data_IF_387778880544
#
_entry.id   IF_387778880544
#
_cell.length_a   1.000
_cell.length_b   1.000
_cell.length_c   1.000
_cell.angle_alpha   90.00
_cell.angle_beta   90.00
_cell.angle_gamma   90.00
#
_symmetry.space_group_name_H-M   'P 1'
#
loop_
_entity.id
_entity.type
_entity.pdbx_description
1 polymer ?
#
# COMPACT_ATOMS: atom_id res chain seq x y z
N UNK A 1 -28.34 4.17 22.53
CA UNK A 1 -27.77 3.51 22.19
C UNK A 1 -26.30 3.73 22.60
N UNK A 2 -25.54 3.19 23.91
CA UNK A 2 -24.25 2.83 23.89
C UNK A 2 -23.14 3.00 22.50
N UNK A 3 -22.60 4.05 21.96
CA UNK A 3 -21.27 3.83 21.30
C UNK A 3 -20.28 3.14 21.24
N UNK A 4 -20.25 1.65 20.89
CA UNK A 4 -19.17 0.92 21.40
C UNK A 4 -17.75 1.04 20.86
N UNK A 5 -16.94 2.16 21.96
CA UNK A 5 -16.05 2.42 21.94
C UNK A 5 -14.45 1.50 21.40
N UNK A 6 -14.34 0.67 21.55
CA UNK A 6 -13.69 -0.51 21.65
C UNK A 6 -13.14 -1.00 20.21
N UNK A 7 -14.90 -0.87 19.48
CA UNK A 7 -14.56 -1.11 17.96
C UNK A 7 -13.59 -0.19 17.08
N UNK A 8 -13.93 1.16 17.46
CA UNK A 8 -13.51 2.79 16.82
C UNK A 8 -11.59 2.43 17.35
N UNK A 9 -11.57 1.83 18.00
CA UNK A 9 -9.96 1.70 18.70
C UNK A 9 -9.68 0.69 17.52
N UNK A 10 -10.04 -0.80 17.77
CA UNK A 10 -9.56 -1.44 17.25
C UNK A 10 -8.71 -1.07 15.40
N UNK A 11 -10.16 -0.54 15.24
CA UNK A 11 -10.22 0.22 13.75
C UNK A 11 -8.81 1.07 13.17
N UNK A 12 -8.73 1.59 14.34
CA UNK A 12 -7.78 2.57 14.17
C UNK A 12 -6.65 2.05 14.36
N UNK A 13 -6.17 1.51 15.13
CA UNK A 13 -5.41 0.78 15.54
C UNK A 13 -4.76 -0.12 14.53
N UNK A 14 -5.75 -0.85 13.40
CA UNK A 14 -5.38 -2.06 12.57
C UNK A 14 -4.93 -0.56 11.22
N UNK A 15 -5.71 0.26 11.05
CA UNK A 15 -5.35 0.95 10.18
C UNK A 15 -3.85 1.94 10.18
N UNK A 16 -3.61 1.91 11.48
CA UNK A 16 -2.21 2.52 11.98
C UNK A 16 -0.77 1.49 11.53
N UNK A 17 -1.23 0.11 12.14
CA UNK A 17 -0.44 -0.86 11.49
C UNK A 17 -0.23 -0.88 10.05
N UNK A 18 -1.28 -1.46 9.76
CA UNK A 18 -1.61 -1.17 7.90
C UNK A 18 -0.67 -0.64 7.39
N UNK A 19 -0.86 1.07 7.83
CA UNK A 19 -0.10 2.27 7.04
C UNK A 19 1.43 1.85 7.66
N UNK A 20 1.88 2.22 8.23
CA UNK A 20 3.41 1.44 8.68
C UNK A 20 3.48 0.10 8.06
N UNK A 21 3.44 -0.81 7.85
CA UNK A 21 3.65 -2.01 7.45
C UNK A 21 4.02 -1.62 6.00
N UNK A 22 2.45 -0.98 4.91
CA UNK A 22 3.18 -0.54 3.81
C UNK A 22 4.09 0.50 3.64
N UNK A 23 4.00 1.65 4.47
CA UNK A 23 5.64 2.12 4.51
C UNK A 23 6.61 2.05 4.86
N UNK A 24 6.92 1.14 5.21
CA UNK A 24 8.09 0.13 5.76
C UNK A 24 8.46 -0.42 4.68
N UNK A 25 7.28 -1.36 3.71
CA UNK A 25 7.83 -2.12 3.01
C UNK A 25 7.87 -1.41 1.84
N UNK A 26 7.43 0.09 1.17
CA UNK A 26 7.58 0.98 -0.02
C UNK A 26 8.95 1.20 0.57
N UNK A 27 9.38 1.38 1.72
CA UNK A 27 11.11 1.85 1.61
C UNK A 27 11.90 0.94 1.46
N UNK A 28 11.48 -0.30 1.91
CA UNK A 28 12.38 -1.56 1.74
C UNK A 28 12.73 -2.00 0.40
N UNK A 29 11.30 -1.89 -0.23
CA UNK A 29 11.66 -2.42 -1.80
C UNK A 29 12.55 -1.33 -2.62
N UNK A 30 13.42 -2.01 -3.34
CA UNK A 30 13.98 -1.19 -4.89
C UNK A 30 13.14 -0.84 -5.88
N UNK A 31 11.94 -1.50 -6.23
CA UNK A 31 11.62 -1.25 -7.45
C UNK A 31 9.97 -1.61 -6.93
N UNK A 32 9.12 -0.89 -7.80
CA UNK A 32 7.76 -0.87 -7.29
C UNK A 32 6.66 -0.76 -8.66
N UNK A 33 5.59 -0.81 -8.62
CA UNK A 33 4.88 -1.10 -9.92
C UNK A 33 4.62 1.00 -10.27
N UNK A 34 5.34 1.33 -11.25
CA UNK A 34 5.61 2.05 -11.14
C UNK A 34 6.72 3.25 -10.21
N UNK A 35 6.30 4.89 -10.01
CA UNK A 35 7.27 5.30 -9.21
C UNK A 35 7.08 5.45 -8.01
N UNK A 36 8.21 5.01 -7.08
CA UNK A 36 8.13 4.45 -5.50
C UNK A 36 7.18 5.87 -4.83
N UNK A 37 7.58 6.98 -5.04
CA UNK A 37 7.04 8.20 -4.52
C UNK A 37 5.83 8.13 -4.93
N UNK A 38 5.18 8.02 -5.77
CA UNK A 38 3.67 7.94 -6.42
C UNK A 38 2.77 7.02 -4.91
N UNK A 39 3.52 6.11 -4.86
CA UNK A 39 2.84 5.06 -3.80
C UNK A 39 2.81 5.75 -2.62
N UNK A 40 3.73 6.22 -2.20
CA UNK A 40 4.18 7.27 -0.63
C UNK A 40 2.90 8.27 -0.53
N UNK A 41 2.90 9.06 -1.67
CA UNK A 41 1.95 9.67 -1.67
C UNK A 41 0.25 8.98 -1.45
N UNK A 42 0.17 8.18 -2.34
CA UNK A 42 -1.40 6.94 -2.53
C UNK A 42 -1.49 6.52 -0.87
N UNK A 43 -0.90 6.07 -0.47
CA UNK A 43 -0.65 5.73 0.81
C UNK A 43 -0.78 6.83 1.98
N UNK A 44 -0.58 8.19 1.80
CA UNK A 44 -0.77 9.10 2.54
C UNK A 44 -2.09 9.75 2.41
N UNK A 45 -2.59 9.77 1.51
CA UNK A 45 -3.83 10.28 0.96
C UNK A 45 -5.18 9.85 0.85
N UNK A 46 -4.86 8.80 0.73
CA UNK A 46 -6.22 7.51 0.74
C UNK A 46 -6.20 6.67 2.01
N UNK A 47 -5.40 7.26 3.26
CA UNK A 47 -5.95 6.58 4.08
C UNK A 47 -6.01 5.38 4.20
N UNK A 48 -7.23 4.61 4.11
CA UNK A 48 -7.26 2.84 4.25
C UNK A 48 -6.91 2.22 3.20
N UNK A 49 -7.38 2.84 1.85
CA UNK A 49 -7.16 2.18 0.68
C UNK A 49 -5.89 2.74 -0.08
N UNK A 50 -4.97 3.17 0.38
CA UNK A 50 -4.00 3.70 -0.32
C UNK A 50 -2.82 2.56 0.20
N UNK A 51 -2.75 2.18 1.44
CA UNK A 51 -1.59 1.14 2.10
C UNK A 51 -2.68 -0.39 1.50
N UNK A 52 -3.71 -0.49 1.12
CA UNK A 52 -4.40 -1.67 0.83
C UNK A 52 -4.22 -1.73 -0.52
N UNK A 53 -4.03 -0.94 -1.80
CA UNK A 53 -3.59 -0.86 -3.31
C UNK A 53 -2.49 -1.31 -3.05
N UNK A 54 -1.46 -0.10 -2.12
CA UNK A 54 0.25 -0.45 -2.42
C UNK A 54 0.24 -2.21 -2.21
N UNK A 55 -0.35 -2.72 -1.19
CA UNK A 55 0.26 -3.58 -0.88
C UNK A 55 -0.56 -4.77 -1.59
N UNK A 56 -1.51 -4.52 -2.19
CA UNK A 56 -2.24 -5.93 -3.46
C UNK A 56 -1.62 -5.65 -4.68
N UNK A 57 -1.00 -4.46 -5.23
CA UNK A 57 -0.68 -4.07 -6.72
C UNK A 57 0.37 -3.85 -6.77
N UNK A 58 0.71 -2.45 -5.85
CA UNK A 58 1.89 -1.80 -6.08
C UNK A 58 3.31 -2.49 -5.70
N UNK A 59 3.52 -3.25 -4.56
CA UNK A 59 4.21 -4.13 -4.45
C UNK A 59 5.33 -4.91 -5.41
N UNK A 60 4.22 -5.29 -6.24
CA UNK A 60 5.09 -6.50 -7.61
C UNK A 60 5.32 -5.40 -8.56
N UNK A 61 6.65 -5.87 -9.09
CA UNK A 61 7.22 -4.96 -10.10
C UNK A 61 6.27 -5.68 -11.72
N UNK A 62 5.94 -4.35 -12.54
CA UNK A 62 5.41 -5.39 -13.89
C UNK A 62 6.85 -6.53 -14.03
N UNK A 63 5.93 -7.68 -14.68
CA UNK A 63 7.35 -8.48 -15.58
C UNK A 63 7.59 -7.74 -16.88
N UNK A 64 8.77 -7.59 -16.88
CA UNK A 64 9.15 -7.01 -18.48
C UNK A 64 8.07 -8.02 -19.46
N UNK A 65 6.79 -7.72 -19.95
CA UNK A 65 6.61 -8.08 -21.04
C UNK A 65 7.38 -8.62 -22.33
N UNK A 66 7.21 -9.78 -22.19
CA UNK A 66 7.58 -10.60 -23.72
C UNK A 66 7.61 -9.48 -24.70
N UNK A 67 7.65 -8.91 -25.07
CA UNK A 67 7.70 -8.29 -26.34
C UNK A 67 8.85 -7.99 -26.88
N UNK A 68 10.24 -8.46 -26.80
CA UNK A 68 11.17 -8.73 -27.44
C UNK A 68 11.21 -10.20 -28.20
N UNK A 69 9.88 -10.59 -28.06
CA UNK A 69 10.53 -12.24 -28.28
C UNK A 69 9.72 -12.69 -29.53
N UNK A 70 9.53 -11.43 -30.35
CA UNK A 70 8.99 -10.71 -32.11
C UNK A 70 10.18 -10.33 -32.38
N UNK A 71 11.01 -10.19 -32.55
CA UNK A 71 12.56 -9.70 -32.89
C UNK A 71 13.34 -10.46 -33.93
#
# INVERSE_FOLDING_TARGET
MKEKPYVKAVVYTLEFILLVASYVDLWKRPRTRGPKWLWGILIFLVNYLGPVVYLVWGRHPATPTESSIHD
#
